data_IF_160461334170
#
_entry.id   IF_160461334170
#
_cell.length_a   1.000
_cell.length_b   1.000
_cell.length_c   1.000
_cell.angle_alpha   90.00
_cell.angle_beta   90.00
_cell.angle_gamma   90.00
#
_symmetry.space_group_name_H-M   'P 1'
#
loop_
_entity.id
_entity.type
_entity.pdbx_description
1 polymer ?
#
# COMPACT_ATOMS: atom_id res chain seq x y z
N UNK A 1 19.37 -21.04 14.10
CA UNK A 1 18.19 -19.90 13.42
C UNK A 1 18.57 -18.98 12.47
N UNK A 2 18.89 -18.79 11.11
CA UNK A 2 19.21 -17.87 10.49
C UNK A 2 18.12 -16.31 10.64
N UNK A 3 18.94 -15.39 11.28
CA UNK A 3 18.30 -14.51 11.13
C UNK A 3 18.45 -13.92 10.30
N UNK A 4 17.54 -13.68 9.50
CA UNK A 4 17.12 -12.83 8.05
C UNK A 4 17.31 -11.71 8.69
N UNK A 5 18.30 -10.79 8.38
CA UNK A 5 19.07 -9.57 8.47
C UNK A 5 18.08 -8.68 7.76
N UNK A 6 17.86 -7.39 8.21
CA UNK A 6 17.31 -6.27 7.13
C UNK A 6 17.98 -6.05 5.71
N UNK A 7 19.37 -6.21 6.37
CA UNK A 7 20.19 -6.63 4.56
C UNK A 7 19.80 -7.60 4.07
N UNK A 8 19.46 -8.57 4.17
CA UNK A 8 19.24 -9.97 3.44
C UNK A 8 18.03 -9.99 3.11
N UNK A 9 16.84 -9.19 3.31
CA UNK A 9 15.48 -9.15 3.50
C UNK A 9 15.77 -7.96 1.84
N UNK A 10 16.76 -7.03 2.10
CA UNK A 10 17.23 -6.01 1.16
C UNK A 10 17.83 -6.12 -0.30
N UNK A 11 18.38 -7.82 -0.25
CA UNK A 11 19.08 -8.08 -1.49
C UNK A 11 18.34 -8.82 -2.19
N UNK A 12 16.82 -9.71 -1.10
CA UNK A 12 15.85 -10.52 -1.68
C UNK A 12 14.93 -9.34 -2.09
N UNK A 13 14.71 -8.54 -2.02
CA UNK A 13 14.09 -7.58 -2.68
C UNK A 13 14.60 -6.71 -4.57
N UNK A 14 15.23 -6.65 -4.22
CA UNK A 14 16.65 -6.19 -5.58
C UNK A 14 16.49 -6.99 -6.44
N UNK A 15 16.54 -8.57 -5.78
CA UNK A 15 16.50 -9.46 -7.09
C UNK A 15 14.82 -10.08 -7.34
N UNK A 16 13.76 -9.33 -6.76
CA UNK A 16 12.04 -9.42 -7.00
C UNK A 16 12.16 -8.65 -7.92
N UNK A 17 13.04 -7.61 -7.39
CA UNK A 17 12.99 -5.71 -8.88
C UNK A 17 13.72 -6.23 -9.80
N UNK A 18 14.63 -6.75 -10.08
CA UNK A 18 15.43 -7.25 -11.46
C UNK A 18 14.54 -8.19 -11.88
N UNK A 19 13.91 -8.88 -11.46
CA UNK A 19 13.29 -10.45 -12.10
C UNK A 19 11.81 -9.97 -12.49
N UNK A 20 10.76 -9.09 -11.79
CA UNK A 20 9.64 -8.47 -12.34
C UNK A 20 10.28 -7.02 -12.76
N UNK A 21 11.00 -6.47 -13.35
CA UNK A 21 11.40 -5.04 -13.65
C UNK A 21 10.60 -3.94 -13.06
N UNK A 22 11.22 -2.81 -12.97
CA UNK A 22 10.85 -1.48 -12.36
C UNK A 22 9.62 -0.89 -12.98
N UNK A 23 9.19 -1.22 -14.57
CA UNK A 23 8.28 -0.59 -15.05
C UNK A 23 6.83 -1.04 -14.66
N UNK A 24 6.94 -2.66 -14.27
CA UNK A 24 5.63 -4.07 -13.84
C UNK A 24 5.49 -3.62 -12.29
N UNK A 25 6.61 -2.95 -11.73
CA UNK A 25 6.22 -2.82 -9.81
C UNK A 25 5.44 -1.24 -10.20
N UNK A 26 6.20 -0.67 -10.87
CA UNK A 26 5.49 0.78 -10.86
C UNK A 26 4.04 0.64 -11.08
N UNK A 27 3.85 0.00 -12.24
CA UNK A 27 1.96 0.00 -12.77
C UNK A 27 1.31 -0.70 -11.69
N UNK A 28 2.00 -1.97 -11.13
CA UNK A 28 1.04 -2.69 -9.74
C UNK A 28 0.82 -2.16 -8.63
N UNK A 29 1.88 -1.29 -8.41
CA UNK A 29 1.26 -0.51 -7.69
C UNK A 29 0.91 1.54 -7.61
N UNK A 30 0.74 1.72 -8.65
CA UNK A 30 -0.01 3.19 -9.16
C UNK A 30 -1.45 2.07 -9.49
N UNK A 31 -2.24 0.80 -9.89
CA UNK A 31 -3.07 0.62 -9.73
C UNK A 31 -3.33 -0.10 -8.14
N UNK A 32 -2.87 -0.89 -7.29
CA UNK A 32 -2.91 -0.97 -6.16
C UNK A 32 -3.06 0.40 -5.16
N UNK A 33 -2.17 1.49 -5.05
CA UNK A 33 -2.35 2.20 -4.81
C UNK A 33 -3.71 3.94 -4.93
N UNK A 34 -4.07 3.16 -5.84
CA UNK A 34 -5.52 4.34 -6.63
C UNK A 34 -6.73 3.47 -5.64
N UNK A 35 -6.61 2.33 -5.53
CA UNK A 35 -7.53 1.10 -4.78
C UNK A 35 -7.43 1.76 -3.41
N UNK A 36 -6.32 1.57 -2.66
CA UNK A 36 -5.86 1.88 -1.57
C UNK A 36 -6.55 3.26 -0.87
N UNK A 37 -6.29 4.18 -2.01
CA UNK A 37 -6.76 5.54 -1.63
C UNK A 37 -8.12 6.25 -1.55
N UNK A 38 -8.85 5.09 -3.08
CA UNK A 38 -10.41 5.05 -2.72
C UNK A 38 -10.59 4.32 -1.46
N UNK A 39 -10.21 3.52 -1.34
CA UNK A 39 -10.44 2.86 0.31
C UNK A 39 -10.62 3.38 1.53
N UNK A 40 -9.32 4.39 1.84
CA UNK A 40 -9.25 5.30 2.78
C UNK A 40 -10.13 6.36 2.36
N UNK A 41 -10.72 6.93 1.39
CA UNK A 41 -11.37 8.28 1.05
C UNK A 41 -12.74 7.83 1.83
N UNK A 42 -13.33 6.74 1.13
CA UNK A 42 -14.39 6.20 1.67
C UNK A 42 -14.92 5.81 3.07
N UNK A 43 -13.97 5.27 3.50
CA UNK A 43 -13.57 4.75 5.13
C UNK A 43 -13.74 6.44 6.13
N UNK A 44 -12.89 7.25 5.65
CA UNK A 44 -12.47 8.39 5.92
C UNK A 44 -14.36 9.75 5.96
N UNK A 45 -14.70 9.53 4.83
CA UNK A 45 -15.83 9.95 4.12
C UNK A 45 -17.19 9.22 4.93
N UNK A 46 -17.10 8.32 5.37
CA UNK A 46 -18.05 7.73 6.61
C UNK A 46 -18.06 7.86 7.90
N UNK A 47 -16.98 8.22 8.24
CA UNK A 47 -16.40 8.29 9.28
C UNK A 47 -16.64 9.92 9.69
N UNK A 48 -16.69 10.77 8.76
CA UNK A 48 -17.50 11.94 9.11
C UNK A 48 -18.69 12.54 8.55
N UNK A 49 -19.67 11.89 7.95
CA UNK A 49 -20.75 11.71 8.08
C UNK A 49 -21.72 10.93 9.67
N UNK A 50 -20.80 10.62 9.99
CA UNK A 50 -21.49 9.65 11.74
C UNK A 50 -21.08 11.12 12.57
N UNK A 51 -20.66 12.25 12.24
CA UNK A 51 -20.15 13.03 12.98
C UNK A 51 -21.38 14.68 12.92
N UNK A 52 -21.80 14.32 11.81
CA UNK A 52 -22.78 15.39 11.68
C UNK A 52 -24.63 14.93 11.96
N UNK A 53 -24.97 13.66 12.62
CA UNK A 53 -26.06 13.27 12.48
C UNK A 53 -26.69 13.61 14.46
N UNK A 54 -25.85 13.89 15.11
CA UNK A 54 -25.95 14.72 16.57
C UNK A 54 -26.57 15.77 16.79
N UNK A 55 -26.60 16.86 15.57
CA UNK A 55 -26.89 18.09 16.12
C UNK A 55 -27.70 18.74 15.46
N UNK A 56 -29.20 18.24 14.81
CA UNK A 56 -30.45 18.58 14.21
C UNK A 56 -31.19 18.22 15.46
#
# INVERSE_FOLDING_TARGET
MPRIGLTELVVVLVIIVLLMGVGRIEKIAGELGAGIKAFKKGLSEEQSDEGKKDAQ
#
